data_IF_852854107323
#
_entry.id   IF_852854107323
#
_cell.length_a   1.000
_cell.length_b   1.000
_cell.length_c   1.000
_cell.angle_alpha   90.00
_cell.angle_beta   90.00
_cell.angle_gamma   90.00
#
_symmetry.space_group_name_H-M   'P 1'
#
loop_
_entity.id
_entity.type
_entity.pdbx_description
1 polymer ?
#
# COMPACT_ATOMS: atom_id res chain seq x y z
N UNK A 1 26.99 -10.33 5.94
CA UNK A 1 25.85 -9.81 4.90
C UNK A 1 24.37 -10.16 5.57
N UNK A 2 23.81 -8.69 5.68
CA UNK A 2 22.44 -8.85 6.28
C UNK A 2 21.33 -9.24 5.39
N UNK A 3 20.25 -10.17 4.84
CA UNK A 3 19.51 -10.28 3.96
C UNK A 3 18.46 -9.72 4.45
N UNK A 4 18.02 -8.70 3.35
CA UNK A 4 16.67 -7.66 3.86
C UNK A 4 15.98 -8.97 3.58
N UNK A 5 14.73 -8.92 4.21
CA UNK A 5 13.43 -9.72 3.63
C UNK A 5 12.63 -8.95 1.93
N UNK A 6 12.94 -10.06 1.22
CA UNK A 6 12.25 -10.12 -0.43
C UNK A 6 11.05 -11.01 -0.19
N UNK A 7 10.02 -10.43 -1.06
CA UNK A 7 10.14 -9.07 -1.99
C UNK A 7 10.05 -7.93 -1.40
N UNK A 8 10.07 -6.87 -1.55
CA UNK A 8 10.36 -5.57 -0.74
C UNK A 8 8.76 -5.21 -1.16
N UNK A 9 8.28 -4.61 -0.12
CA UNK A 9 6.46 -4.13 -0.21
C UNK A 9 6.57 -3.08 -1.15
N UNK A 10 7.26 -2.18 -1.76
CA UNK A 10 7.49 -1.36 -2.78
C UNK A 10 7.47 -2.14 -4.26
N UNK A 11 7.98 -3.51 -4.26
CA UNK A 11 8.06 -4.28 -5.27
C UNK A 11 6.53 -5.25 -5.45
N UNK A 12 6.22 -5.37 -4.86
CA UNK A 12 4.65 -5.71 -4.66
C UNK A 12 3.92 -4.90 -5.06
N UNK A 13 3.77 -3.71 -4.65
CA UNK A 13 2.96 -2.57 -5.44
C UNK A 13 2.94 -2.44 -6.50
N UNK A 14 4.81 -1.87 -6.62
CA UNK A 14 5.12 -1.67 -8.31
C UNK A 14 4.46 -3.31 -9.32
N UNK A 15 4.42 -4.14 -8.72
CA UNK A 15 3.74 -5.39 -9.26
C UNK A 15 2.22 -5.49 -9.85
N UNK A 16 1.71 -4.89 -8.71
CA UNK A 16 0.14 -4.64 -9.04
C UNK A 16 -0.16 -3.75 -9.64
N UNK A 17 0.93 -2.54 -10.15
CA UNK A 17 0.52 -1.23 -10.29
C UNK A 17 0.92 -1.41 -12.15
N UNK A 18 1.73 -2.78 -12.33
CA UNK A 18 2.43 -3.09 -13.38
C UNK A 18 3.36 -1.72 -13.77
N UNK A 19 4.07 -1.05 -13.28
CA UNK A 19 4.85 -0.41 -13.36
C UNK A 19 6.60 -0.61 -12.85
N UNK A 20 7.58 -0.12 -13.44
CA UNK A 20 9.19 -0.71 -12.87
C UNK A 20 9.78 0.50 -12.38
N UNK A 21 9.22 1.36 -12.14
CA UNK A 21 9.39 2.62 -11.28
C UNK A 21 8.92 3.44 -10.34
N UNK A 22 8.74 4.05 -9.20
CA UNK A 22 7.96 4.88 -8.32
C UNK A 22 8.18 6.03 -9.34
N UNK A 23 7.31 7.18 -9.14
CA UNK A 23 6.92 8.61 -9.21
C UNK A 23 8.51 9.16 -8.72
N UNK A 24 9.08 10.24 -9.27
CA UNK A 24 10.02 11.02 -8.69
C UNK A 24 9.32 12.45 -8.12
N UNK A 25 8.55 13.08 -8.18
CA UNK A 25 7.51 13.97 -8.12
C UNK A 25 6.01 13.68 -7.52
N UNK A 26 5.81 14.43 -6.32
CA UNK A 26 4.26 14.36 -6.24
C UNK A 26 3.43 15.38 -7.60
N UNK A 27 3.65 16.27 -8.58
CA UNK A 27 3.41 17.01 -9.68
C UNK A 27 3.18 16.12 -11.23
N UNK A 28 4.15 14.93 -10.85
CA UNK A 28 4.18 13.62 -12.13
C UNK A 28 3.78 12.69 -11.66
N UNK A 29 2.67 12.35 -10.26
CA UNK A 29 2.50 11.31 -9.77
C UNK A 29 1.30 11.01 -10.53
N UNK A 30 0.64 9.80 -11.10
CA UNK A 30 -0.48 9.42 -11.60
C UNK A 30 -0.99 8.08 -11.17
N UNK A 31 -0.39 7.39 -10.19
CA UNK A 31 -0.66 6.10 -10.18
C UNK A 31 -1.39 5.54 -8.95
N UNK A 32 -2.37 5.28 -9.09
CA UNK A 32 -3.26 4.63 -7.90
C UNK A 32 -3.62 3.57 -7.60
N UNK A 33 -3.20 2.72 -6.66
CA UNK A 33 -3.80 1.67 -6.16
C UNK A 33 -5.13 1.23 -5.43
N UNK A 34 -5.67 0.37 -5.74
CA UNK A 34 -7.30 -0.01 -5.98
C UNK A 34 -6.57 -0.87 -3.90
N UNK A 35 -8.01 -0.53 -3.08
CA UNK A 35 -7.93 -1.03 -1.96
C UNK A 35 -7.94 -2.56 -1.71
N UNK A 36 -8.51 -3.37 -3.30
CA UNK A 36 -8.17 -4.81 -3.51
C UNK A 36 -6.83 -5.01 -3.29
N UNK A 37 -5.96 -4.31 -4.23
CA UNK A 37 -4.56 -4.59 -4.46
C UNK A 37 -3.78 -4.34 -3.14
N UNK A 38 -4.05 -3.36 -2.08
CA UNK A 38 -3.21 -2.69 -0.81
C UNK A 38 -3.86 -4.19 -0.10
N UNK A 39 -5.09 -4.70 -0.17
CA UNK A 39 -4.91 -5.54 1.05
C UNK A 39 -4.72 -6.45 0.30
N UNK A 40 -4.35 -7.51 -0.70
CA UNK A 40 -3.48 -8.69 -1.47
C UNK A 40 -2.05 -8.46 -0.45
N UNK A 41 -1.29 -7.00 -1.00
CA UNK A 41 -0.16 -7.20 -0.80
C UNK A 41 -0.24 -6.69 0.93
N UNK A 42 -1.08 -6.44 1.85
CA UNK A 42 -1.15 -7.02 3.10
C UNK A 42 -1.27 -7.99 3.39
N UNK A 43 -1.61 -9.04 2.61
CA UNK A 43 -1.69 -10.71 2.89
C UNK A 43 -0.86 -11.01 2.46
N UNK A 44 -0.02 -10.89 1.31
CA UNK A 44 1.19 -11.65 0.83
C UNK A 44 2.72 -11.71 2.12
N UNK A 45 2.27 -10.11 2.66
CA UNK A 45 3.25 -9.90 3.27
C UNK A 45 3.04 -9.97 5.16
N UNK A 46 2.17 -10.60 5.13
CA UNK A 46 0.98 -10.51 6.27
C UNK A 46 2.39 -11.58 8.00
N UNK A 47 3.20 -12.11 7.28
CA UNK A 47 4.19 -12.49 8.25
C UNK A 47 5.37 -11.73 8.65
N UNK A 48 5.63 -10.76 7.32
CA UNK A 48 6.92 -9.61 7.46
C UNK A 48 6.27 -8.13 8.34
N UNK A 49 5.41 -8.12 8.73
CA UNK A 49 5.22 -6.61 8.87
C UNK A 49 4.13 -6.84 10.23
N UNK A 50 4.17 -5.85 10.91
CA UNK A 50 3.76 -5.79 12.57
C UNK A 50 2.34 -5.22 12.94
N UNK A 51 1.21 -5.20 12.05
CA UNK A 51 -0.10 -4.86 11.87
C UNK A 51 -0.81 -5.75 13.02
N UNK A 52 -1.29 -5.48 13.75
CA UNK A 52 -2.24 -6.40 14.53
C UNK A 52 -3.20 -7.33 13.55
N UNK A 53 -4.12 -6.63 12.73
CA UNK A 53 -5.28 -6.84 12.04
C UNK A 53 -4.66 -6.87 10.82
N UNK A 54 -5.74 -7.30 9.71
CA UNK A 54 -5.78 -7.19 8.08
C UNK A 54 -5.79 -5.42 7.87
N UNK A 55 -6.91 -4.71 8.67
CA UNK A 55 -6.89 -3.19 8.53
C UNK A 55 -5.61 -2.53 9.02
N UNK A 56 -5.28 -2.75 10.06
CA UNK A 56 -3.70 -2.43 10.51
C UNK A 56 -2.66 -2.36 9.37
N UNK A 57 -2.41 -3.94 8.91
CA UNK A 57 -1.23 -4.46 8.14
C UNK A 57 -1.72 -3.77 6.27
N UNK A 58 -3.16 -3.76 6.34
CA UNK A 58 -2.88 -2.64 4.71
C UNK A 58 -2.47 -1.19 5.02
N UNK A 59 -3.15 -0.86 6.30
CA UNK A 59 -2.80 1.15 6.38
C UNK A 59 -0.71 0.59 6.43
N UNK A 60 -0.20 -0.36 7.06
CA UNK A 60 1.22 0.16 6.77
C UNK A 60 1.88 -0.08 4.65
N UNK A 61 0.70 -0.99 4.40
CA UNK A 61 0.96 -0.87 2.92
C UNK A 61 0.40 0.79 2.18
N UNK A 62 -0.43 1.24 2.72
CA UNK A 62 -0.43 2.44 2.41
C UNK A 62 0.49 3.55 2.64
N UNK A 63 1.10 3.44 4.06
CA UNK A 63 1.81 4.29 4.49
C UNK A 63 3.27 3.99 3.60
N UNK A 64 3.67 2.84 3.02
CA UNK A 64 4.67 2.83 1.53
C UNK A 64 4.33 3.55 0.41
N UNK A 65 2.99 3.49 0.09
CA UNK A 65 2.21 4.24 -1.26
C UNK A 65 2.83 6.00 -0.60
N UNK A 66 2.88 6.05 0.26
CA UNK A 66 2.97 7.65 0.27
C UNK A 66 4.70 7.69 -0.40
N UNK A 67 5.65 6.95 0.18
CA UNK A 67 6.85 7.21 -0.29
C UNK A 67 7.28 7.30 -1.68
N UNK A 68 5.98 6.33 -2.49
CA UNK A 68 5.93 6.07 -3.80
C UNK A 68 5.25 7.08 -4.71
N UNK A 69 5.05 8.43 -3.89
CA UNK A 69 3.73 9.29 -4.65
C UNK A 69 2.54 8.08 -5.55
N UNK A 70 1.89 7.48 -4.52
CA UNK A 70 1.00 6.43 -5.37
C UNK A 70 -0.32 6.67 -4.86
N UNK A 71 -1.13 7.32 -5.19
CA UNK A 71 -2.81 7.11 -4.59
C UNK A 71 -3.57 5.80 -4.04
N UNK A 72 -4.11 5.89 -2.73
CA UNK A 72 -5.19 4.85 -2.94
C UNK A 72 -6.68 4.95 -2.94
N UNK A 73 -7.29 4.78 -4.02
CA UNK A 73 -8.19 4.63 -4.36
C UNK A 73 -8.54 6.35 -4.45
N UNK A 74 -7.86 6.50 -4.69
CA UNK A 74 -7.62 8.39 -5.76
C UNK A 74 -7.38 9.16 -4.58
N UNK A 75 -7.05 8.80 -3.54
CA UNK A 75 -6.78 9.57 -2.09
C UNK A 75 -5.05 9.44 -1.70
N UNK A 76 -4.97 10.41 -0.78
CA UNK A 76 -3.43 10.39 -0.39
C UNK A 76 -3.37 9.41 0.71
N UNK A 77 -2.88 8.78 1.09
CA UNK A 77 -1.97 7.92 2.13
C UNK A 77 -3.09 8.41 3.86
N UNK A 78 -3.04 9.63 4.14
CA UNK A 78 -3.67 10.06 5.45
C UNK A 78 -5.43 9.60 5.05
N UNK A 79 -5.49 10.18 4.30
CA UNK A 79 -7.31 9.99 3.52
C UNK A 79 -7.49 8.93 3.70
N UNK A 80 -6.63 7.87 2.90
CA UNK A 80 -6.74 6.50 2.50
C UNK A 80 -6.67 5.92 3.88
N UNK A 81 -6.28 5.96 4.74
CA UNK A 81 -6.11 5.32 5.85
C UNK A 81 -7.61 5.86 7.02
N UNK A 82 -7.88 7.12 7.05
CA UNK A 82 -9.30 7.71 7.15
C UNK A 82 -10.20 7.10 7.02
N UNK A 83 -10.53 6.91 5.47
CA UNK A 83 -11.37 6.18 4.98
C UNK A 83 -11.59 4.49 5.85
N UNK A 84 -10.45 4.02 5.77
CA UNK A 84 -10.33 2.57 6.66
C UNK A 84 -11.11 2.61 7.93
N UNK A 85 -10.55 3.70 8.45
CA UNK A 85 -11.13 4.23 9.85
C UNK A 85 -12.59 4.62 10.00
N UNK A 86 -13.24 5.06 9.09
CA UNK A 86 -14.49 5.27 8.75
C UNK A 86 -15.61 4.53 8.49
N UNK A 87 -14.41 3.38 7.83
CA UNK A 87 -15.35 1.93 7.82
C UNK A 87 -15.95 1.83 5.94
N UNK A 88 -15.26 2.98 5.37
CA UNK A 88 -15.75 3.36 3.99
C UNK A 88 -15.54 1.55 3.14
N UNK A 89 -14.53 0.59 3.51
CA UNK A 89 -13.91 -0.30 3.05
C UNK A 89 -14.01 -1.52 3.69
N UNK A 90 -15.13 -1.99 4.99
CA UNK A 90 -15.60 -2.79 5.88
C UNK A 90 -15.63 -3.91 5.20
N UNK A 91 -15.94 -4.05 3.81
CA UNK A 91 -16.85 -5.02 3.34
C UNK A 91 -16.16 -6.16 2.79
N UNK A 92 -14.57 -5.20 2.84
CA UNK A 92 -13.06 -6.50 1.92
C UNK A 92 -12.55 -6.65 3.52
N UNK A 93 -13.16 -6.32 4.73
CA UNK A 93 -11.91 -6.67 6.10
C UNK A 93 -12.34 -7.38 7.05
#
# INVERSE_FOLDING_TARGET
MIQMPKPWMSELIMKKLGIQKCNGSFETATEDLSMAHAIEVAKEKANDITGADLKAKTKEVIGTCVSMRVRVEGRWGKEACKAIDDGEFDEYF
#
